data_IF_408395904155
#
_entry.id   IF_408395904155
#
_cell.length_a   1.000
_cell.length_b   1.000
_cell.length_c   1.000
_cell.angle_alpha   90.00
_cell.angle_beta   90.00
_cell.angle_gamma   90.00
#
_symmetry.space_group_name_H-M   'P 1'
#
loop_
_entity.id
_entity.type
_entity.pdbx_description
1 polymer ?
#
# COMPACT_ATOMS: atom_id res chain seq x y z
N UNK A 1 12.87 22.73 18.38
CA UNK A 1 12.90 23.27 17.01
C UNK A 1 13.81 22.34 16.46
N UNK A 2 15.31 21.79 17.09
CA UNK A 2 16.48 20.70 16.48
C UNK A 2 15.54 19.81 15.80
N UNK A 3 14.50 19.11 16.77
CA UNK A 3 13.99 18.05 16.79
C UNK A 3 13.10 17.78 15.83
N UNK A 4 11.85 19.03 15.36
CA UNK A 4 10.89 19.06 14.27
C UNK A 4 11.68 19.43 13.02
N UNK A 5 12.81 19.82 13.11
CA UNK A 5 13.12 19.86 11.52
C UNK A 5 14.03 18.64 10.98
N UNK A 6 14.34 17.55 12.21
CA UNK A 6 14.88 16.17 11.92
C UNK A 6 13.92 15.29 11.46
N UNK A 7 12.99 15.69 12.03
CA UNK A 7 11.14 15.09 12.34
C UNK A 7 10.74 14.76 10.44
N UNK A 8 10.85 16.60 10.15
CA UNK A 8 10.39 16.87 8.70
C UNK A 8 11.35 16.36 7.81
N UNK A 9 12.73 16.07 7.68
CA UNK A 9 13.56 15.82 6.93
C UNK A 9 13.68 14.28 7.14
N UNK A 10 13.41 13.29 8.04
CA UNK A 10 13.30 12.31 7.99
C UNK A 10 11.89 11.79 7.37
N UNK A 11 10.70 12.42 7.31
CA UNK A 11 9.35 12.30 6.63
C UNK A 11 9.79 12.70 5.14
N UNK A 12 10.17 13.49 4.55
CA UNK A 12 10.42 13.85 3.55
C UNK A 12 11.29 12.89 2.66
N UNK A 13 12.44 12.40 3.25
CA UNK A 13 12.96 10.89 2.33
C UNK A 13 12.14 9.55 2.59
N UNK A 14 11.18 9.57 3.58
CA UNK A 14 10.36 8.14 3.02
C UNK A 14 9.41 8.88 2.15
N UNK A 15 8.87 9.42 2.08
CA UNK A 15 7.97 9.96 0.90
C UNK A 15 8.78 10.27 -0.28
N UNK A 16 10.17 10.49 -0.75
CA UNK A 16 10.61 10.43 -2.08
C UNK A 16 11.25 9.30 -2.21
N UNK A 17 11.31 8.06 -1.20
CA UNK A 17 12.01 7.08 -1.47
C UNK A 17 10.78 6.26 -2.09
N UNK A 18 9.52 6.38 -1.87
CA UNK A 18 7.99 5.73 -1.88
C UNK A 18 7.77 6.21 -3.64
N UNK A 19 8.05 7.96 -4.04
CA UNK A 19 8.13 7.87 -5.31
C UNK A 19 9.00 7.75 -5.84
N UNK A 20 10.00 7.76 -5.98
CA UNK A 20 11.53 7.04 -6.75
C UNK A 20 10.32 5.38 -7.18
N UNK A 21 10.17 5.06 -6.36
CA UNK A 21 9.90 3.57 -6.30
C UNK A 21 8.77 3.57 -7.48
N UNK A 22 7.77 4.52 -7.65
CA UNK A 22 6.64 4.75 -8.15
C UNK A 22 6.90 5.02 -9.65
N UNK A 23 8.05 6.17 -10.36
CA UNK A 23 8.64 6.64 -11.21
C UNK A 23 9.23 5.43 -11.81
N UNK A 24 9.74 4.66 -11.34
CA UNK A 24 11.15 3.88 -11.81
C UNK A 24 10.23 2.34 -11.74
N UNK A 25 9.21 2.10 -11.31
CA UNK A 25 8.73 0.71 -11.65
C UNK A 25 7.69 0.91 -12.68
N UNK A 26 7.88 0.02 -14.01
CA UNK A 26 6.61 -0.19 -14.61
C UNK A 26 5.29 -0.38 -14.62
N UNK A 27 4.42 0.25 -14.83
CA UNK A 27 2.97 0.36 -14.46
C UNK A 27 2.62 1.41 -12.81
N UNK A 28 3.37 1.86 -12.51
CA UNK A 28 3.13 2.42 -11.72
C UNK A 28 2.95 2.12 -10.31
N UNK A 29 2.26 0.43 -10.31
CA UNK A 29 1.39 0.41 -9.14
C UNK A 29 1.98 -0.66 -7.99
N UNK A 30 1.81 0.47 -6.50
CA UNK A 30 2.13 -1.01 -5.49
C UNK A 30 1.74 -1.65 -5.36
N UNK A 31 2.62 -3.05 -5.81
CA UNK A 31 2.31 -3.97 -5.73
C UNK A 31 1.98 -4.41 -4.67
N UNK A 32 -0.02 -4.59 -4.47
CA UNK A 32 -1.02 -4.55 -3.89
C UNK A 32 -1.02 -5.34 -2.59
N UNK A 33 -0.30 -4.86 -1.92
CA UNK A 33 -0.42 -5.62 -0.05
C UNK A 33 -1.46 -5.27 0.60
N UNK A 34 -2.91 -5.70 0.07
CA UNK A 34 -4.10 -5.57 0.44
C UNK A 34 -3.57 -6.22 2.38
N UNK A 35 -3.70 -5.76 3.48
CA UNK A 35 -3.24 -5.68 4.46
C UNK A 35 -4.39 -6.59 5.38
N UNK A 36 -5.29 -6.42 4.79
CA UNK A 36 -6.83 -7.53 4.84
C UNK A 36 -6.23 -9.27 4.51
N UNK A 37 -5.18 -9.26 3.33
CA UNK A 37 -4.93 -10.56 2.69
C UNK A 37 -3.77 -11.12 2.32
N UNK A 38 -2.92 -10.26 3.63
CA UNK A 38 -1.66 -10.46 4.21
C UNK A 38 -1.77 -11.78 4.92
N UNK A 39 -1.02 -12.90 4.78
CA UNK A 39 -0.91 -14.01 5.58
C UNK A 39 -0.31 -14.39 6.94
N UNK A 40 0.10 -13.12 7.17
CA UNK A 40 0.90 -12.65 8.65
C UNK A 40 0.07 -11.74 9.29
N UNK A 41 -0.86 -11.34 8.66
CA UNK A 41 -2.04 -10.07 9.30
C UNK A 41 -3.14 -10.77 9.45
N UNK A 42 -3.64 -11.95 8.57
CA UNK A 42 -5.08 -12.58 8.82
C UNK A 42 -4.58 -13.49 8.72
N UNK A 43 -5.20 -14.10 9.88
CA UNK A 43 -4.57 -15.72 10.67
C UNK A 43 -6.16 -16.16 10.80
N UNK A 44 -6.62 -15.24 10.76
CA UNK A 44 -8.31 -15.81 10.55
C UNK A 44 -9.09 -16.72 9.30
N UNK A 45 -8.31 -16.50 8.24
CA UNK A 45 -8.42 -16.57 6.73
C UNK A 45 -9.66 -15.68 6.50
N UNK A 46 -9.89 -14.94 6.92
CA UNK A 46 -11.24 -13.60 6.59
C UNK A 46 -10.97 -12.96 5.74
N UNK A 47 -12.18 -12.95 4.32
CA UNK A 47 -11.91 -12.47 2.97
C UNK A 47 -11.91 -10.94 3.53
N UNK A 48 -10.64 -10.65 2.45
CA UNK A 48 -10.35 -9.30 2.33
C UNK A 48 -11.40 -8.37 2.33
N UNK A 49 -11.89 -7.52 3.45
CA UNK A 49 -13.25 -6.60 3.60
C UNK A 49 -13.60 -5.34 2.68
N UNK A 50 -11.93 -5.21 1.77
CA UNK A 50 -12.40 -4.05 1.09
C UNK A 50 -12.23 -4.61 -0.48
N UNK A 51 -12.10 -6.01 -0.67
CA UNK A 51 -12.66 -6.58 -2.07
C UNK A 51 -13.13 -7.42 -2.34
N UNK A 52 -13.82 -8.33 -0.93
CA UNK A 52 -14.11 -9.74 -0.83
C UNK A 52 -13.41 -10.71 -1.09
N UNK A 53 -12.51 -10.77 -1.88
CA UNK A 53 -11.41 -11.83 -2.25
C UNK A 53 -11.39 -12.54 -0.89
N UNK A 54 -10.94 -13.99 -1.23
CA UNK A 54 -10.74 -15.11 -0.49
C UNK A 54 -9.13 -15.22 -0.07
N UNK A 55 -8.56 -15.52 1.18
CA UNK A 55 -7.42 -15.44 1.00
C UNK A 55 -6.65 -15.50 0.87
N UNK A 56 -6.86 -16.76 -0.74
CA UNK A 56 -5.48 -17.62 -1.43
C UNK A 56 -5.82 -16.58 -2.63
N UNK A 57 -6.68 -15.91 -2.87
CA UNK A 57 -7.16 -14.82 -3.93
C UNK A 57 -6.42 -13.47 -3.98
N UNK A 58 -5.94 -13.32 -5.09
CA UNK A 58 -5.17 -11.90 -5.11
C UNK A 58 -6.28 -11.18 -5.12
N UNK A 59 -6.14 -9.94 -4.40
CA UNK A 59 -7.41 -8.68 -4.32
C UNK A 59 -7.68 -8.44 -5.78
N UNK A 60 -9.07 -8.63 -6.08
CA UNK A 60 -9.61 -8.36 -7.30
C UNK A 60 -9.96 -6.61 -7.62
N UNK A 61 -9.02 -5.98 -7.91
CA UNK A 61 -9.39 -4.42 -7.94
C UNK A 61 -9.68 -4.51 -9.65
N UNK A 62 -10.95 -4.11 -10.30
CA UNK A 62 -11.06 -3.16 -11.48
C UNK A 62 -9.76 -1.93 -11.56
N UNK A 63 -9.34 -1.33 -12.08
CA UNK A 63 -8.66 -0.07 -11.97
C UNK A 63 -9.42 1.14 -12.13
N UNK A 64 -10.73 1.16 -11.37
CA UNK A 64 -11.56 2.18 -11.46
C UNK A 64 -12.56 2.22 -10.13
N UNK A 65 -12.27 3.10 -9.73
CA UNK A 65 -13.54 4.00 -8.32
C UNK A 65 -12.12 4.70 -7.62
N UNK A 66 -11.86 6.04 -8.43
CA UNK A 66 -11.10 7.03 -6.89
C UNK A 66 -11.19 8.62 -7.95
N UNK A 67 -12.20 8.89 -8.56
CA UNK A 67 -13.23 9.64 -9.24
C UNK A 67 -14.55 10.05 -9.43
N UNK A 68 -15.48 10.32 -8.46
CA UNK A 68 -16.71 11.00 -8.32
C UNK A 68 -17.35 10.58 -7.13
#
# INVERSE_FOLDING_TARGET
MKTVLLSIILLAICFAGIAIKIIFKKDGEFSGTCASNNPLLNKEGESCSFCGAAPDEKCKKPAEQSIA
#
